data_IF_044252660136
#
_entry.id   IF_044252660136
#
_cell.length_a   1.000
_cell.length_b   1.000
_cell.length_c   1.000
_cell.angle_alpha   90.00
_cell.angle_beta   90.00
_cell.angle_gamma   90.00
#
_symmetry.space_group_name_H-M   'P 1'
#
loop_
_entity.id
_entity.type
_entity.pdbx_description
1 polymer ?
#
# COMPACT_ATOMS: atom_id res chain seq x y z
N UNK A 1 71.32 28.82 53.40
CA UNK A 1 70.22 29.80 54.23
C UNK A 1 69.29 29.30 53.62
N UNK A 2 67.73 28.16 54.15
CA UNK A 2 67.21 28.91 55.48
C UNK A 2 65.92 29.34 54.52
N UNK A 3 64.96 29.07 54.02
CA UNK A 3 63.93 28.76 55.19
C UNK A 3 62.41 28.07 54.06
N UNK A 4 61.76 27.87 54.19
CA UNK A 4 60.86 26.94 55.31
C UNK A 4 59.53 26.00 54.66
N UNK A 5 59.79 24.88 55.66
CA UNK A 5 58.33 23.88 55.15
C UNK A 5 56.83 24.76 54.95
N UNK A 6 55.82 23.93 54.79
CA UNK A 6 54.71 22.94 55.65
C UNK A 6 54.29 21.91 54.59
N UNK A 7 53.97 20.55 55.61
CA UNK A 7 53.10 19.57 55.36
C UNK A 7 52.22 19.43 54.53
N UNK A 8 51.61 18.59 53.91
CA UNK A 8 51.02 17.76 53.44
C UNK A 8 49.44 17.30 54.59
N UNK A 9 48.84 16.34 54.16
CA UNK A 9 48.07 15.57 53.39
C UNK A 9 46.46 15.49 53.55
N UNK A 10 45.56 14.44 52.71
CA UNK A 10 44.77 14.26 51.91
C UNK A 10 43.24 14.09 51.70
N UNK A 11 42.60 13.67 50.96
CA UNK A 11 41.19 13.69 50.72
C UNK A 11 39.73 12.91 51.31
N UNK A 12 38.90 13.04 51.06
CA UNK A 12 37.86 12.32 49.85
C UNK A 12 36.81 12.73 49.15
N UNK A 13 36.01 12.07 48.42
CA UNK A 13 35.44 12.08 46.78
C UNK A 13 34.37 12.57 46.89
N UNK A 14 34.07 11.85 45.45
CA UNK A 14 32.96 12.66 44.45
C UNK A 14 31.49 11.67 45.14
N UNK A 15 30.49 12.68 44.74
CA UNK A 15 28.80 12.25 45.15
C UNK A 15 28.27 13.51 44.04
N UNK A 16 26.72 12.23 43.66
CA UNK A 16 25.81 12.99 42.28
C UNK A 16 25.01 13.70 42.74
N UNK A 17 24.16 14.44 41.60
CA UNK A 17 22.90 14.63 42.14
C UNK A 17 22.36 15.80 42.45
N UNK A 18 21.50 16.68 42.60
CA UNK A 18 20.71 17.20 41.37
C UNK A 18 19.73 18.17 41.07
N UNK A 19 19.76 18.57 39.72
CA UNK A 19 18.44 18.66 39.96
C UNK A 19 17.42 20.19 40.28
N UNK A 20 17.38 20.95 39.73
CA UNK A 20 16.33 22.07 39.83
C UNK A 20 16.28 23.48 39.33
N UNK A 21 15.57 23.77 37.77
CA UNK A 21 14.00 24.21 37.42
C UNK A 21 14.27 25.59 37.36
N UNK A 22 14.11 26.14 35.89
CA UNK A 22 13.32 27.10 35.45
C UNK A 22 12.44 26.84 34.22
N UNK A 23 11.27 26.89 34.01
CA UNK A 23 10.27 26.51 33.31
C UNK A 23 10.59 28.41 32.94
N UNK A 24 9.66 29.13 32.07
CA UNK A 24 8.90 29.02 31.16
C UNK A 24 8.96 30.32 30.06
N UNK A 25 8.18 29.86 29.07
CA UNK A 25 7.56 31.14 28.57
C UNK A 25 6.81 30.20 26.68
N UNK A 26 5.71 30.33 27.18
CA UNK A 26 5.11 29.59 25.42
C UNK A 26 4.92 30.66 24.05
N UNK A 27 5.24 30.03 22.90
CA UNK A 27 4.57 30.71 22.43
C UNK A 27 3.81 29.55 21.18
N UNK A 28 2.70 29.83 21.12
CA UNK A 28 1.56 29.09 20.70
C UNK A 28 1.90 28.11 19.37
N UNK A 29 2.23 27.30 19.70
CA UNK A 29 2.25 26.58 18.33
C UNK A 29 0.98 26.17 17.67
N UNK A 30 0.77 26.87 16.95
CA UNK A 30 -0.29 26.82 15.42
C UNK A 30 -0.30 24.96 15.04
N UNK A 31 -0.87 24.54 15.82
CA UNK A 31 -0.67 22.72 15.40
C UNK A 31 -1.11 22.70 13.91
N UNK A 32 0.02 22.61 13.02
CA UNK A 32 0.18 22.34 11.54
C UNK A 32 0.02 20.63 11.85
N UNK A 33 -0.55 19.42 11.45
CA UNK A 33 -0.27 18.25 11.71
C UNK A 33 0.76 18.27 11.09
N UNK A 34 1.88 17.35 11.55
CA UNK A 34 3.16 17.13 10.59
C UNK A 34 2.29 16.24 8.93
N UNK A 35 2.55 16.78 8.39
CA UNK A 35 2.08 15.83 7.21
C UNK A 35 3.51 15.09 6.63
N UNK A 36 3.05 13.61 7.01
CA UNK A 36 3.95 12.72 7.39
C UNK A 36 4.60 12.47 6.40
N UNK A 37 5.92 12.07 6.14
CA UNK A 37 6.83 12.16 4.36
C UNK A 37 5.61 10.81 3.76
N UNK A 38 5.83 11.62 2.38
CA UNK A 38 4.82 11.14 1.63
C UNK A 38 4.70 9.20 1.36
N UNK A 39 5.40 8.89 1.75
CA UNK A 39 6.16 7.14 1.81
C UNK A 39 4.81 6.60 2.82
N UNK A 40 5.05 7.41 4.44
CA UNK A 40 3.98 7.32 5.41
C UNK A 40 2.45 7.62 4.79
N UNK A 41 2.20 8.95 4.27
CA UNK A 41 0.58 8.94 3.75
C UNK A 41 0.45 7.01 2.54
N UNK A 42 1.46 7.26 1.75
CA UNK A 42 0.79 6.24 0.97
C UNK A 42 0.52 4.54 1.61
N UNK A 43 1.80 4.23 2.57
CA UNK A 43 1.36 3.08 3.68
C UNK A 43 0.35 3.01 4.51
N UNK A 44 -0.29 4.24 5.09
CA UNK A 44 -1.34 4.54 5.59
C UNK A 44 -2.99 3.87 4.38
N UNK A 45 -2.45 4.71 3.60
CA UNK A 45 -3.55 4.40 2.56
C UNK A 45 -3.86 3.11 2.18
N UNK A 46 -2.21 2.28 1.78
CA UNK A 46 -2.62 0.93 1.75
C UNK A 46 -3.15 -0.21 2.95
N UNK A 47 -2.80 0.28 3.98
CA UNK A 47 -2.98 -0.64 5.37
C UNK A 47 -4.89 0.00 5.34
N UNK A 48 -5.14 0.66 4.98
CA UNK A 48 -6.58 0.69 5.07
C UNK A 48 -7.36 0.07 3.50
N UNK A 49 -6.58 0.41 2.73
CA UNK A 49 -7.21 -0.47 1.48
C UNK A 49 -7.81 -2.33 1.95
N UNK A 50 -6.18 -2.56 2.32
CA UNK A 50 -6.39 -3.71 2.77
C UNK A 50 -6.95 -4.04 4.27
N UNK A 51 -7.23 -3.55 5.29
CA UNK A 51 -8.57 -3.71 6.06
C UNK A 51 -9.62 -3.75 5.35
N UNK A 52 -9.72 -2.76 4.54
CA UNK A 52 -11.17 -2.70 3.85
C UNK A 52 -11.35 -4.09 3.07
N UNK A 53 -10.58 -4.67 2.55
CA UNK A 53 -10.85 -6.02 1.83
C UNK A 53 -10.61 -7.05 2.26
N UNK A 54 -9.89 -6.98 3.82
CA UNK A 54 -9.83 -7.88 4.70
C UNK A 54 -8.42 -8.97 4.57
N UNK A 55 -7.60 -7.97 4.09
CA UNK A 55 -6.67 -8.75 3.64
C UNK A 55 -5.47 -9.81 4.86
N UNK A 56 -5.30 -10.77 4.87
CA UNK A 56 -4.38 -11.27 5.15
C UNK A 56 -2.86 -10.45 5.36
N UNK A 57 -2.28 -11.51 6.39
CA UNK A 57 -1.06 -10.37 6.55
C UNK A 57 0.29 -10.89 5.46
N UNK A 58 -0.02 -11.93 4.92
CA UNK A 58 0.95 -12.71 4.23
C UNK A 58 0.99 -12.20 2.61
N UNK A 59 -0.17 -11.78 2.45
CA UNK A 59 -0.63 -11.49 1.03
C UNK A 59 -0.23 -10.03 0.93
N UNK A 60 -0.74 -8.65 2.34
CA UNK A 60 0.10 -8.00 2.58
C UNK A 60 1.24 -7.31 2.09
N UNK A 61 1.68 -8.46 2.86
CA UNK A 61 3.41 -8.17 3.12
C UNK A 61 3.95 -8.34 1.63
N UNK A 62 3.52 -9.09 1.15
CA UNK A 62 3.96 -9.90 -0.31
C UNK A 62 3.90 -8.33 -1.42
N UNK A 63 2.41 -7.75 -0.99
CA UNK A 63 1.97 -6.64 -2.27
C UNK A 63 2.80 -5.50 -2.05
N UNK A 64 2.79 -5.20 -0.46
CA UNK A 64 4.01 -3.94 -0.13
C UNK A 64 4.94 -3.94 -0.25
N UNK A 65 5.78 -5.44 -0.44
CA UNK A 65 7.15 -5.68 -0.54
C UNK A 65 7.60 -5.08 -2.15
N UNK A 66 6.17 -5.84 -2.58
CA UNK A 66 6.00 -5.73 -4.40
C UNK A 66 5.88 -4.21 -5.16
N UNK A 67 5.71 -3.24 -3.82
CA UNK A 67 5.25 -2.37 -4.67
C UNK A 67 6.48 -1.04 -4.11
N UNK A 68 7.00 -1.37 -3.14
CA UNK A 68 8.16 -0.90 -2.83
C UNK A 68 9.42 -0.67 -3.63
N UNK A 69 9.55 -2.24 -3.59
CA UNK A 69 10.71 -2.66 -5.15
C UNK A 69 10.31 -1.63 -6.29
N UNK A 70 9.27 -1.98 -7.14
CA UNK A 70 8.41 -1.12 -8.03
C UNK A 70 8.80 0.23 -7.78
N UNK A 71 8.68 1.14 -6.56
CA UNK A 71 8.54 2.21 -6.88
C UNK A 71 10.08 2.92 -6.91
N UNK A 72 10.97 1.67 -6.22
CA UNK A 72 12.52 1.86 -6.31
C UNK A 72 12.85 2.15 -7.33
N UNK A 73 12.61 1.28 -8.24
CA UNK A 73 13.51 1.14 -9.54
C UNK A 73 12.48 1.47 -10.93
N UNK A 74 11.49 1.85 -10.89
CA UNK A 74 10.77 2.67 -11.68
C UNK A 74 9.55 4.00 -11.24
N UNK A 75 9.68 5.01 -11.83
CA UNK A 75 8.47 5.89 -11.78
C UNK A 75 7.13 5.43 -12.02
N UNK A 76 6.28 5.29 -10.49
CA UNK A 76 4.80 5.18 -11.05
C UNK A 76 4.07 6.67 -11.01
N UNK A 77 3.76 6.56 -12.35
CA UNK A 77 3.13 7.92 -12.62
C UNK A 77 1.41 7.40 -12.23
N UNK A 78 0.80 8.32 -11.47
CA UNK A 78 -0.46 8.64 -11.12
C UNK A 78 -0.80 8.41 -10.40
N UNK A 79 -2.35 7.76 -9.82
CA UNK A 79 -2.69 7.52 -8.73
C UNK A 79 -2.10 6.52 -8.04
N UNK A 80 -1.71 6.31 -6.64
CA UNK A 80 -0.71 5.34 -5.83
C UNK A 80 -1.36 4.20 -5.79
N UNK A 81 -2.56 4.20 -5.05
CA UNK A 81 -3.71 3.15 -5.00
C UNK A 81 -4.01 2.18 -6.41
N UNK A 82 -3.89 3.21 -7.02
CA UNK A 82 -4.20 2.25 -8.03
C UNK A 82 -2.96 1.10 -8.77
N UNK A 83 -1.86 1.18 -8.38
CA UNK A 83 -0.78 0.96 -8.40
C UNK A 83 -0.62 -0.60 -7.35
N UNK A 84 -1.14 0.06 -6.18
CA UNK A 84 -1.00 -0.75 -4.70
C UNK A 84 -1.97 -2.15 -5.16
N UNK A 85 -3.55 -1.83 -6.11
CA UNK A 85 -4.07 -2.23 -6.06
C UNK A 85 -3.60 -3.69 -7.31
N UNK A 86 -2.76 -3.17 -8.25
CA UNK A 86 -2.19 -3.88 -8.87
C UNK A 86 -1.16 -5.24 -8.47
N UNK A 87 -0.70 -4.35 -7.15
CA UNK A 87 0.29 -4.90 -6.41
C UNK A 87 -0.69 -6.54 -5.62
N UNK A 88 -1.12 -6.18 -5.45
CA UNK A 88 -2.32 -6.75 -4.39
C UNK A 88 -3.38 -7.66 -5.45
N UNK A 89 -3.69 -7.75 -6.20
CA UNK A 89 -4.08 -8.41 -7.21
C UNK A 89 -3.31 -9.61 -7.72
N UNK A 90 -1.99 -9.54 -7.92
CA UNK A 90 -1.14 -10.26 -8.36
C UNK A 90 -0.93 -11.43 -7.02
N UNK A 91 -0.49 -10.49 -6.05
CA UNK A 91 -0.13 -11.23 -4.72
C UNK A 91 -1.43 -12.39 -4.45
N UNK A 92 -2.81 -11.79 -4.07
CA UNK A 92 -3.97 -12.66 -4.40
C UNK A 92 -4.20 -13.62 -5.35
N UNK A 93 -3.59 -13.32 -6.38
CA UNK A 93 -3.34 -15.04 -7.83
C UNK A 93 -2.20 -15.32 -7.26
N UNK A 94 -1.18 -15.16 -7.16
CA UNK A 94 0.53 -15.75 -7.43
C UNK A 94 0.06 -17.14 -5.84
N UNK A 95 -0.77 -16.42 -5.07
CA UNK A 95 -0.90 -17.71 -3.82
C UNK A 95 -1.94 -18.96 -4.75
N UNK A 96 -1.17 -19.84 -4.75
CA UNK A 96 -2.04 -20.96 -5.51
C UNK A 96 -2.67 -21.58 -4.41
N UNK A 97 -3.94 -21.71 -4.89
CA UNK A 97 -4.95 -22.81 -3.80
C UNK A 97 -4.80 -24.26 -3.82
N UNK A 98 -3.93 -24.33 -2.72
CA UNK A 98 -3.47 -25.67 -2.38
C UNK A 98 -4.55 -26.59 -1.89
N UNK A 99 -5.26 -27.18 -3.05
CA UNK A 99 -6.65 -28.13 -2.77
C UNK A 99 -6.09 -28.84 -1.59
N UNK A 100 -5.16 -29.15 -0.34
CA UNK A 100 -5.02 -29.87 0.40
C UNK A 100 -5.93 -29.61 2.01
N UNK A 101 -6.75 -29.97 2.15
CA UNK A 101 -7.78 -30.00 3.43
C UNK A 101 -8.76 -28.92 3.57
N UNK A 102 -9.75 -28.75 2.57
CA UNK A 102 -11.30 -28.34 3.56
C UNK A 102 -10.60 -26.64 3.86
N UNK A 103 -10.43 -25.90 3.60
CA UNK A 103 -10.01 -24.68 3.72
C UNK A 103 -9.43 -23.65 2.61
N UNK A 104 -9.70 -23.14 1.98
CA UNK A 104 -9.61 -22.18 0.89
C UNK A 104 -8.30 -20.84 1.46
N UNK A 105 -7.29 -21.46 2.11
CA UNK A 105 -6.24 -20.23 2.14
C UNK A 105 -5.99 -19.74 0.79
N UNK A 106 -6.76 -18.82 0.43
CA UNK A 106 -5.86 -17.94 -0.24
C UNK A 106 -7.53 -16.77 -0.58
N UNK A 107 -7.30 -16.12 0.06
CA UNK A 107 -8.24 -14.73 -0.16
C UNK A 107 -8.41 -14.16 -1.44
N UNK A 108 -9.78 -14.96 -1.50
CA UNK A 108 -10.05 -14.81 -3.14
C UNK A 108 -10.72 -13.15 -3.47
N UNK A 109 -10.48 -12.25 -3.10
CA UNK A 109 -10.80 -11.01 -3.25
C UNK A 109 -11.12 -10.95 -4.95
N UNK A 110 -12.57 -10.86 -5.08
CA UNK A 110 -13.04 -10.17 -6.19
C UNK A 110 -12.27 -9.33 -6.90
N UNK A 111 -11.87 -8.82 -8.00
CA UNK A 111 -11.19 -8.19 -8.91
C UNK A 111 -12.23 -6.79 -8.53
N UNK A 112 -13.40 -6.97 -8.73
CA UNK A 112 -14.71 -6.39 -8.69
C UNK A 112 -14.40 -5.37 -7.37
N UNK A 113 -14.15 -6.17 -6.14
CA UNK A 113 -14.15 -5.44 -4.65
C UNK A 113 -12.49 -4.68 -4.78
N UNK A 114 -11.56 -5.11 -5.17
CA UNK A 114 -10.60 -4.21 -5.24
C UNK A 114 -10.64 -2.97 -6.06
N UNK A 115 -11.25 -2.85 -7.01
CA UNK A 115 -11.30 -1.96 -7.77
C UNK A 115 -12.16 -1.06 -7.07
N UNK A 116 -13.03 -1.21 -6.72
CA UNK A 116 -14.16 -0.14 -5.73
C UNK A 116 -13.68 0.30 -4.68
N UNK A 117 -12.50 -0.40 -3.88
CA UNK A 117 -12.01 -0.19 -3.05
C UNK A 117 -10.60 0.66 -3.11
N UNK A 118 -10.10 0.76 -4.29
CA UNK A 118 -9.41 1.49 -5.37
C UNK A 118 -10.06 2.84 -5.81
N UNK A 119 -10.96 2.67 -5.84
CA UNK A 119 -11.92 3.76 -7.25
C UNK A 119 -11.35 3.71 -8.36
N UNK A 120 -10.75 2.17 -8.79
CA UNK A 120 -10.05 2.53 -10.12
C UNK A 120 -11.24 1.72 -11.08
N UNK A 121 -11.39 2.34 -12.15
CA UNK A 121 -12.42 1.78 -13.25
C UNK A 121 -11.35 0.54 -13.84
N UNK A 122 -12.52 -0.58 -14.40
CA UNK A 122 -11.78 -1.71 -14.73
C UNK A 122 -10.88 -1.40 -16.33
N UNK A 123 -10.96 -0.21 -16.93
CA UNK A 123 -10.13 0.01 -18.14
C UNK A 123 -8.69 0.56 -17.59
N UNK A 124 -8.82 1.40 -16.62
CA UNK A 124 -7.51 1.93 -16.17
C UNK A 124 -6.79 0.84 -15.28
N UNK A 125 -7.57 -0.30 -14.59
CA UNK A 125 -6.41 -1.32 -14.33
C UNK A 125 -6.12 -1.90 -15.01
N UNK A 126 -6.79 -2.29 -16.09
CA UNK A 126 -6.33 -3.42 -17.50
C UNK A 126 -4.56 -2.36 -18.17
N UNK A 127 -4.93 -0.81 -18.28
CA UNK A 127 -3.67 -0.64 -18.97
C UNK A 127 -2.70 -0.39 -17.58
N UNK A 128 -2.54 -0.75 -16.37
CA UNK A 128 -1.71 -0.07 -15.08
C UNK A 128 -1.28 -1.52 -15.47
N UNK A 129 -2.00 -2.75 -15.28
CA UNK A 129 -1.98 -4.09 -14.89
C UNK A 129 -0.43 -4.26 -15.81
N UNK A 130 -0.95 -4.24 -17.48
CA UNK A 130 -0.24 -4.19 -18.44
C UNK A 130 1.50 -4.00 -17.90
N UNK A 131 1.18 -2.92 -17.56
CA UNK A 131 2.84 -1.96 -17.21
C UNK A 131 3.17 -2.65 -15.97
N UNK A 132 2.86 -3.06 -14.72
CA UNK A 132 3.02 -3.88 -13.94
C UNK A 132 3.03 -5.39 -14.11
N UNK A 133 2.53 -5.90 -15.16
CA UNK A 133 3.14 -7.07 -15.59
C UNK A 133 4.70 -7.52 -16.15
N UNK A 134 4.65 -6.28 -17.22
CA UNK A 134 5.90 -5.79 -17.49
C UNK A 134 7.21 -5.40 -16.82
N UNK A 135 7.09 -4.80 -16.13
CA UNK A 135 7.57 -3.82 -14.85
C UNK A 135 8.29 -5.64 -13.78
N UNK A 136 7.00 -5.83 -13.29
CA UNK A 136 7.62 -6.98 -12.15
C UNK A 136 7.68 -8.56 -13.42
N UNK A 137 8.06 -8.40 -14.48
CA UNK A 137 8.46 -9.52 -15.18
C UNK A 137 7.38 -10.81 -14.38
N UNK A 138 6.29 -10.82 -14.53
CA UNK A 138 5.07 -11.65 -14.43
C UNK A 138 5.38 -13.16 -15.62
N UNK A 139 5.24 -14.30 -15.17
CA UNK A 139 5.32 -15.11 -16.07
C UNK A 139 3.97 -15.04 -17.24
N UNK A 140 4.02 -15.71 -18.56
CA UNK A 140 3.29 -15.66 -19.71
C UNK A 140 1.79 -15.84 -19.03
N UNK A 141 2.03 -16.94 -18.75
CA UNK A 141 0.47 -17.97 -17.75
C UNK A 141 -0.70 -16.97 -16.87
N UNK A 142 0.23 -15.84 -16.37
CA UNK A 142 -0.57 -14.78 -15.62
C UNK A 142 -0.91 -13.80 -16.54
N UNK A 143 -0.35 -13.73 -16.91
CA UNK A 143 -0.46 -11.72 -18.38
C UNK A 143 -1.82 -12.66 -19.04
N UNK A 144 -1.76 -13.99 -19.82
CA UNK A 144 -2.73 -14.47 -20.63
C UNK A 144 -3.86 -14.92 -19.67
N UNK A 145 -4.04 -14.64 -18.19
CA UNK A 145 -5.42 -15.12 -17.88
C UNK A 145 -5.67 -13.39 -17.99
N UNK A 146 -5.27 -12.36 -17.39
CA UNK A 146 -5.74 -10.91 -17.21
C UNK A 146 -6.10 -10.50 -18.53
N UNK A 147 -5.25 -11.03 -19.31
CA UNK A 147 -5.42 -10.53 -20.89
C UNK A 147 -7.08 -11.29 -21.26
N UNK A 148 -7.34 -12.35 -21.31
CA UNK A 148 -8.08 -13.31 -21.04
C UNK A 148 -9.33 -12.55 -20.93
N UNK A 149 -9.13 -12.11 -19.25
CA UNK A 149 -10.37 -11.01 -18.77
C UNK A 149 -10.52 -10.16 -18.85
N UNK A 150 -9.78 -9.24 -20.19
CA UNK A 150 -9.93 -8.11 -21.12
C UNK A 150 -10.35 -7.85 -22.02
N UNK A 151 -10.27 -9.32 -22.64
CA UNK A 151 -10.89 -9.60 -23.63
C UNK A 151 -12.64 -9.87 -23.69
N UNK A 152 -12.88 -10.73 -22.91
CA UNK A 152 -13.93 -11.09 -22.15
C UNK A 152 -15.16 -9.83 -21.51
N UNK A 153 -14.29 -9.28 -20.54
CA UNK A 153 -14.96 -8.06 -20.90
C UNK A 153 -15.41 -6.84 -22.46
N UNK A 154 -14.05 -6.86 -22.61
CA UNK A 154 -14.58 -6.15 -24.27
C UNK A 154 -15.96 -6.62 -24.99
N UNK A 155 -15.72 -7.96 -24.75
CA UNK A 155 -16.67 -8.36 -25.44
C UNK A 155 -18.20 -8.29 -24.81
N UNK A 156 -18.23 -8.33 -23.47
CA UNK A 156 -19.56 -7.91 -22.54
C UNK A 156 -19.65 -6.88 -22.63
N UNK A 157 -18.86 -5.33 -22.82
CA UNK A 157 -19.16 -4.34 -22.90
C UNK A 157 -19.99 -4.26 -24.42
N UNK A 158 -19.22 -4.80 -25.20
CA UNK A 158 -19.60 -4.31 -26.53
C UNK A 158 -20.90 -4.92 -26.71
N UNK A 159 -21.40 -6.10 -26.17
CA UNK A 159 -23.00 -6.33 -25.97
C UNK A 159 -23.56 -5.93 -25.87
N UNK A 160 -23.59 -5.62 -24.21
CA UNK A 160 -23.86 -4.89 -23.46
C UNK A 160 -24.61 -3.21 -24.37
N UNK A 161 -23.60 -2.20 -25.00
CA UNK A 161 -23.91 -1.26 -26.13
C UNK A 161 -24.45 -1.47 -27.02
N UNK A 162 -24.86 -2.86 -27.43
CA UNK A 162 -25.65 -3.28 -29.08
C UNK A 162 -27.05 -3.49 -27.96
N UNK A 163 -27.15 -4.11 -26.92
CA UNK A 163 -28.51 -4.14 -26.36
C UNK A 163 -29.43 -2.90 -25.60
N UNK A 164 -28.21 -2.14 -25.65
CA UNK A 164 -29.32 -0.81 -25.19
C UNK A 164 -30.39 -0.45 -26.35
N UNK A 165 -30.11 0.47 -27.75
CA UNK A 165 -30.75 0.71 -28.05
C UNK A 165 -31.88 -0.73 -28.78
N UNK A 166 -31.56 -1.88 -28.76
CA UNK A 166 -32.95 -2.96 -28.70
C UNK A 166 -33.64 -2.65 -27.69
N UNK A 167 -33.34 -2.96 -26.79
CA UNK A 167 -34.24 -2.73 -25.27
C UNK A 167 -35.08 -1.76 -25.18
N UNK A 168 -34.32 -0.28 -25.76
CA UNK A 168 -35.46 1.16 -25.98
C UNK A 168 -36.57 0.64 -26.71
N UNK A 169 -35.99 0.31 -28.03
CA UNK A 169 -37.57 0.02 -29.00
C UNK A 169 -38.05 -1.38 -28.51
N UNK A 170 -37.93 -2.00 -27.58
CA UNK A 170 -39.26 -3.25 -27.26
C UNK A 170 -39.59 -2.41 -25.83
N UNK A 171 -39.04 -1.67 -25.02
CA UNK A 171 -39.68 -1.71 -23.96
C UNK A 171 -39.69 -0.59 -23.69
N UNK A 172 -40.38 0.43 -24.77
CA UNK A 172 -41.46 1.68 -24.68
C UNK A 172 -41.71 2.20 -22.84
N UNK A 173 -41.84 3.23 -22.87
CA UNK A 173 -42.29 3.82 -21.49
C UNK A 173 -44.12 4.11 -22.02
N UNK A 174 -45.12 3.33 -21.48
CA UNK A 174 -46.18 3.69 -21.79
C UNK A 174 -46.74 5.74 -21.67
#
# INVERSE_FOLDING_TARGET
>A
MASGGNQSPPPPPAAAASSEEEEEDGDAADRAQPAGSPSHQIQQRFEELCSRLNMDEAARAEAWSSYRSMSESYTLEGNDLHWLACALYVACRKSVPTVSKGTAEGNYVSLTRILRCSEQSLIEFFNKMKKWEDMANLPPHFRERTERLERNFTVSAVIFKKYEPIFQDIFKYP
#
